data_IF_714370490780
#
_entry.id   IF_714370490780
#
_cell.length_a   1.000
_cell.length_b   1.000
_cell.length_c   1.000
_cell.angle_alpha   90.00
_cell.angle_beta   90.00
_cell.angle_gamma   90.00
#
_symmetry.space_group_name_H-M   'P 1'
#
loop_
_entity.id
_entity.type
_entity.pdbx_description
1 polymer ?
#
# COMPACT_ATOMS: atom_id res chain seq x y z
N UNK A 1 -18.75 3.86 -9.89
CA UNK A 1 -18.18 3.86 -8.54
C UNK A 1 -17.31 4.91 -8.93
N UNK A 2 -17.07 5.91 -7.42
CA UNK A 2 -16.55 7.13 -8.06
C UNK A 2 -15.00 6.78 -7.31
N UNK A 3 -13.95 7.31 -8.18
CA UNK A 3 -12.60 7.23 -8.50
C UNK A 3 -12.29 7.90 -7.31
N UNK A 4 -11.46 7.74 -5.92
CA UNK A 4 -11.05 9.35 -5.18
C UNK A 4 -9.33 8.65 -5.48
N UNK A 5 -8.89 9.94 -4.90
CA UNK A 5 -7.48 10.00 -4.92
C UNK A 5 -6.90 11.22 -4.04
N UNK A 6 -5.83 10.44 -3.52
CA UNK A 6 -4.72 10.75 -2.39
C UNK A 6 -3.54 11.70 -3.01
N UNK A 7 -2.83 12.61 -2.55
CA UNK A 7 -1.99 13.02 -2.72
C UNK A 7 -1.94 14.64 -1.49
N UNK A 8 -0.54 14.98 -1.89
CA UNK A 8 0.22 16.50 -0.77
C UNK A 8 -0.51 17.73 -2.10
N UNK A 9 -0.93 18.31 -1.53
CA UNK A 9 -1.91 19.13 -2.32
C UNK A 9 -0.79 21.12 -2.06
N UNK A 10 -1.32 20.63 -1.19
CA UNK A 10 -0.77 22.90 -0.71
C UNK A 10 -1.09 23.10 0.46
N UNK A 11 -0.47 24.29 0.94
CA UNK A 11 -0.18 24.52 2.71
C UNK A 11 -1.47 25.03 3.47
N UNK A 12 -1.46 25.54 4.55
CA UNK A 12 -2.90 25.87 5.08
C UNK A 12 -2.86 27.24 4.74
N UNK A 13 -1.75 27.86 3.90
CA UNK A 13 -1.99 28.94 3.51
C UNK A 13 -2.54 29.46 1.82
N UNK A 14 -2.78 28.44 1.27
CA UNK A 14 -2.68 28.29 -0.51
C UNK A 14 -1.27 28.43 -1.24
N UNK A 15 -0.20 28.35 -0.22
CA UNK A 15 1.25 28.58 -1.08
C UNK A 15 1.72 27.32 -0.96
N UNK A 16 3.07 27.29 -1.60
CA UNK A 16 3.79 25.85 -2.10
C UNK A 16 4.92 25.88 -0.88
N UNK A 17 5.20 27.06 -0.16
CA UNK A 17 6.36 26.91 0.98
C UNK A 17 6.19 27.96 2.32
N UNK A 18 7.25 27.41 2.92
CA UNK A 18 6.81 28.28 4.20
C UNK A 18 5.49 27.94 4.86
N UNK A 19 4.42 27.12 5.04
CA UNK A 19 3.34 26.76 6.21
C UNK A 19 3.95 26.22 7.34
N UNK A 20 3.49 25.99 7.86
CA UNK A 20 3.60 25.09 9.59
C UNK A 20 3.78 23.60 9.12
N UNK A 21 4.68 22.89 9.66
CA UNK A 21 4.95 21.03 9.46
C UNK A 21 3.50 20.56 10.08
N UNK A 22 3.04 19.77 9.79
CA UNK A 22 2.10 18.88 9.59
C UNK A 22 1.25 19.97 8.75
N UNK A 23 -0.29 18.67 8.80
CA UNK A 23 -1.67 18.82 8.10
C UNK A 23 -1.77 20.09 9.07
N UNK A 24 -2.32 21.22 8.67
CA UNK A 24 -3.68 22.08 9.88
C UNK A 24 -4.72 22.60 9.68
N UNK A 25 -5.19 22.07 8.52
CA UNK A 25 -6.31 22.39 7.88
C UNK A 25 -6.93 21.35 7.48
N UNK A 26 -6.43 19.67 7.84
CA UNK A 26 -7.30 18.59 7.12
C UNK A 26 -7.09 18.19 5.36
N UNK A 27 -6.99 19.07 4.86
CA UNK A 27 -6.69 19.07 3.22
C UNK A 27 -5.59 19.52 2.89
N UNK A 28 -4.50 19.39 3.80
CA UNK A 28 -3.16 20.05 3.02
C UNK A 28 -2.44 18.41 2.19
N UNK A 29 -2.70 17.29 3.11
CA UNK A 29 -2.66 16.16 2.85
C UNK A 29 -3.74 14.97 2.71
N UNK A 30 -4.76 14.55 1.84
CA UNK A 30 -5.93 14.57 2.10
C UNK A 30 -6.55 14.16 0.79
N UNK A 31 -7.33 12.72 0.40
CA UNK A 31 -8.05 12.24 -0.55
C UNK A 31 -9.14 13.30 -1.24
N UNK A 32 -9.42 13.23 -2.28
CA UNK A 32 -10.48 13.60 -3.07
C UNK A 32 -10.91 13.15 -4.14
N UNK A 33 -12.10 13.55 -4.83
CA UNK A 33 -12.63 12.85 -5.94
C UNK A 33 -11.60 13.22 -7.61
N UNK A 34 -10.93 12.11 -8.26
CA UNK A 34 -10.91 11.77 -9.29
C UNK A 34 -11.11 13.25 -10.19
N UNK A 35 -10.33 13.88 -10.70
CA UNK A 35 -10.62 15.06 -11.68
C UNK A 35 -10.01 14.95 -12.75
N UNK A 36 -9.63 15.10 -14.37
CA UNK A 36 -9.36 15.37 -15.04
C UNK A 36 -8.88 16.84 -14.97
N UNK A 37 -7.26 16.61 -14.52
CA UNK A 37 -6.08 17.78 -14.56
C UNK A 37 -5.80 18.44 -16.61
N UNK A 38 -5.80 19.80 -16.52
CA UNK A 38 -5.23 20.58 -17.13
C UNK A 38 -4.60 20.22 -18.64
N UNK A 39 -3.14 19.82 -17.58
CA UNK A 39 -2.41 19.00 -18.42
C UNK A 39 -2.47 17.35 -18.64
N UNK A 40 -3.45 16.98 -18.39
CA UNK A 40 -3.75 15.74 -19.03
C UNK A 40 -3.08 14.68 -17.72
N UNK A 41 -3.49 13.39 -17.55
CA UNK A 41 -2.51 12.47 -16.76
C UNK A 41 -1.84 11.16 -17.40
N UNK A 42 -0.66 10.71 -17.17
CA UNK A 42 -0.23 9.62 -17.53
C UNK A 42 -0.71 8.69 -16.19
N UNK A 43 -0.57 7.44 -16.52
CA UNK A 43 -1.04 6.66 -15.11
C UNK A 43 0.17 5.41 -15.43
N UNK A 44 0.43 5.17 -14.08
CA UNK A 44 1.54 4.18 -13.41
C UNK A 44 0.92 2.89 -13.34
N UNK A 45 0.12 1.99 -13.79
CA UNK A 45 -0.07 0.83 -13.12
C UNK A 45 0.74 -0.17 -12.59
N UNK A 46 0.69 -0.60 -11.15
CA UNK A 46 1.82 -1.93 -10.89
C UNK A 46 1.52 -3.13 -11.30
N UNK A 47 2.76 -3.98 -11.60
CA UNK A 47 2.20 -4.81 -12.36
C UNK A 47 1.65 -5.75 -11.71
N UNK A 48 2.17 -5.77 -10.07
CA UNK A 48 1.46 -6.74 -9.07
C UNK A 48 0.62 -5.96 -8.17
N UNK A 49 -0.69 -6.73 -7.84
CA UNK A 49 -1.51 -6.52 -6.92
C UNK A 49 -1.41 -6.07 -5.87
N UNK A 50 -0.76 -6.67 -5.16
CA UNK A 50 0.21 -6.60 -3.61
C UNK A 50 0.76 -5.18 -3.54
N UNK A 51 1.57 -4.98 -4.64
CA UNK A 51 2.22 -3.75 -4.65
C UNK A 51 0.93 -2.45 -5.27
N UNK A 52 -0.08 -2.51 -5.41
CA UNK A 52 -0.76 -1.40 -5.88
C UNK A 52 -1.67 -1.49 -4.35
N UNK A 53 -2.31 -2.72 -3.90
CA UNK A 53 -2.35 -2.81 -3.00
C UNK A 53 -1.83 -1.61 -1.73
N UNK A 54 -0.39 -2.16 -1.85
CA UNK A 54 0.13 -1.36 -0.66
C UNK A 54 0.61 0.03 -1.20
N UNK A 55 0.69 0.76 -2.15
CA UNK A 55 0.54 1.90 -2.36
C UNK A 55 -0.50 3.07 -2.19
N UNK A 56 -1.69 2.21 -2.42
CA UNK A 56 -3.60 2.66 -2.24
C UNK A 56 -3.26 3.17 -0.57
N UNK A 57 -3.05 1.26 0.01
CA UNK A 57 -2.87 1.79 1.63
C UNK A 57 -1.74 3.38 2.34
N UNK A 58 -0.89 2.81 1.65
CA UNK A 58 -0.24 3.66 2.19
C UNK A 58 -0.15 5.34 1.86
N UNK A 59 -0.98 5.97 0.68
CA UNK A 59 -1.57 6.88 0.97
C UNK A 59 -3.00 7.00 1.40
N UNK A 60 -3.62 6.57 1.93
CA UNK A 60 -4.50 6.31 2.63
C UNK A 60 -4.37 7.17 4.17
N UNK A 61 -2.93 6.13 4.35
CA UNK A 61 -2.51 6.15 5.71
C UNK A 61 -1.83 7.72 5.80
N UNK A 62 -1.23 7.79 5.04
CA UNK A 62 -0.90 9.32 4.87
C UNK A 62 -1.63 10.92 4.68
N UNK A 63 -3.29 10.23 3.88
CA UNK A 63 -4.01 11.23 4.16
C UNK A 63 -4.60 11.18 5.39
N UNK A 64 -5.12 10.25 6.25
CA UNK A 64 -5.69 10.15 7.60
C UNK A 64 -4.75 10.43 8.83
N UNK A 65 -2.89 11.10 8.45
CA UNK A 65 -2.47 11.13 9.37
C UNK A 65 -2.24 12.73 9.54
N UNK A 66 -2.50 13.55 10.32
CA UNK A 66 -2.00 15.31 10.45
C UNK A 66 -0.92 15.45 10.79
N UNK A 67 0.04 14.53 11.03
CA UNK A 67 1.49 14.91 11.37
C UNK A 67 2.21 15.24 9.58
N UNK A 68 1.16 14.98 8.84
CA UNK A 68 2.22 14.66 7.66
C UNK A 68 1.48 16.43 6.44
N UNK A 69 2.31 17.46 6.80
CA UNK A 69 1.13 18.75 6.00
C UNK A 69 2.35 18.33 4.26
N UNK A 70 2.21 19.83 3.94
CA UNK A 70 2.82 20.18 2.92
C UNK A 70 3.55 21.20 2.78
N UNK A 71 4.81 20.94 2.03
CA UNK A 71 5.89 22.04 1.72
C UNK A 71 6.89 21.62 0.58
N UNK A 72 6.73 22.36 -0.21
CA UNK A 72 8.31 21.98 -1.49
C UNK A 72 9.48 22.25 -0.32
N UNK A 73 10.01 23.08 0.61
CA UNK A 73 10.79 23.18 0.59
C UNK A 73 11.47 22.18 1.93
N UNK A 74 10.69 21.61 2.40
CA UNK A 74 11.10 20.69 3.28
C UNK A 74 10.47 19.05 2.35
N UNK A 75 10.19 18.95 1.52
CA UNK A 75 9.13 17.94 0.64
C UNK A 75 9.72 16.26 1.13
N UNK A 76 11.40 16.15 1.21
CA UNK A 76 11.92 15.28 1.76
C UNK A 76 11.86 14.56 3.04
N UNK A 77 11.36 15.46 4.55
CA UNK A 77 10.87 15.32 5.76
C UNK A 77 10.05 14.45 5.88
N UNK A 78 8.75 13.91 4.95
CA UNK A 78 8.41 12.87 5.19
C UNK A 78 9.02 11.46 4.81
N UNK A 79 9.64 11.34 3.76
CA UNK A 79 10.91 10.49 4.23
C UNK A 79 11.50 9.46 4.70
N UNK A 80 12.28 10.48 5.44
CA UNK A 80 13.04 10.59 6.74
C UNK A 80 12.30 10.10 7.90
N UNK A 81 10.70 10.61 8.19
CA UNK A 81 9.93 10.49 9.58
C UNK A 81 9.74 8.96 9.23
N UNK A 82 9.08 8.51 7.60
CA UNK A 82 8.81 6.88 7.74
C UNK A 82 9.95 6.30 7.45
N UNK A 83 10.90 6.12 7.38
CA UNK A 83 12.16 5.40 7.76
C UNK A 83 12.63 5.02 9.26
N UNK A 84 11.85 6.24 9.94
CA UNK A 84 12.49 6.17 11.09
C UNK A 84 10.64 5.09 12.02
N UNK A 85 9.80 5.86 11.51
CA UNK A 85 8.32 5.26 12.03
C UNK A 85 8.07 4.04 11.47
N UNK A 86 8.80 3.53 10.78
CA UNK A 86 8.40 2.57 9.63
C UNK A 86 6.99 2.12 8.55
N UNK A 87 6.25 2.95 9.14
CA UNK A 87 4.73 3.62 8.67
C UNK A 87 4.45 4.74 8.68
N UNK A 88 3.56 5.13 7.70
CA UNK A 88 3.19 6.59 7.69
C UNK A 88 2.34 6.90 8.55
N UNK A 89 1.22 5.73 8.83
CA UNK A 89 0.45 5.69 9.71
C UNK A 89 1.06 6.01 11.15
N UNK A 90 2.46 5.64 10.89
CA UNK A 90 2.93 5.98 12.51
C UNK A 90 3.90 7.11 12.53
N UNK A 91 3.85 8.10 11.62
CA UNK A 91 5.03 9.36 11.97
C UNK A 91 4.15 9.79 13.24
N UNK A 92 4.20 10.32 14.13
CA UNK A 92 4.23 10.92 15.39
C UNK A 92 4.51 12.57 15.36
N UNK A 93 5.75 12.64 14.69
CA UNK A 93 6.71 14.32 14.57
C UNK A 93 5.89 14.69 13.59
N UNK A 94 5.39 15.84 13.63
CA UNK A 94 5.43 17.24 12.43
C UNK A 94 6.26 16.79 10.99
N UNK A 95 6.04 16.31 10.37
CA UNK A 95 6.93 16.39 8.72
C UNK A 95 6.13 17.17 7.88
N UNK A 96 6.86 17.24 6.63
CA UNK A 96 6.40 18.25 5.64
C UNK A 96 6.61 17.39 4.34
N UNK A 97 5.71 17.56 2.93
CA UNK A 97 5.61 16.42 1.61
C UNK A 97 5.46 17.69 0.36
N UNK A 98 6.40 17.33 -0.37
CA UNK A 98 5.32 17.90 -1.51
C UNK A 98 4.77 16.18 -1.75
N UNK A 99 3.73 16.76 -3.04
CA UNK A 99 3.05 15.40 -3.96
C UNK A 99 3.87 14.08 -4.60
N UNK A 100 5.19 14.58 -4.90
CA UNK A 100 5.76 14.17 -5.69
C UNK A 100 6.43 13.01 -4.03
N UNK A 101 7.53 13.72 -3.55
CA UNK A 101 7.79 13.23 -2.01
C UNK A 101 7.02 12.44 -1.27
N UNK A 102 5.62 12.78 -1.25
CA UNK A 102 4.66 11.85 -0.74
C UNK A 102 4.22 10.33 -1.35
N UNK A 103 4.30 10.53 -2.91
CA UNK A 103 4.39 9.44 -3.86
C UNK A 103 5.45 8.21 -3.48
N UNK A 104 6.98 9.18 -3.56
CA UNK A 104 8.26 8.07 -3.22
C UNK A 104 8.17 7.57 -1.55
N UNK A 105 7.78 8.22 -0.43
CA UNK A 105 7.20 7.33 0.79
C UNK A 105 6.18 6.09 0.47
N UNK A 106 5.16 6.58 -0.45
CA UNK A 106 4.32 5.51 -0.48
C UNK A 106 5.11 4.52 -1.05
N UNK A 107 5.60 4.52 -2.45
CA UNK A 107 6.87 3.54 -2.81
C UNK A 107 7.33 3.03 -1.50
N UNK A 108 8.38 3.22 -0.72
CA UNK A 108 9.22 3.26 -0.34
C UNK A 108 8.25 2.32 1.02
N UNK A 109 6.78 2.47 1.39
CA UNK A 109 6.66 1.62 2.11
C UNK A 109 6.06 0.61 1.21
N UNK A 110 5.69 0.69 0.62
CA UNK A 110 5.35 -0.36 -0.65
C UNK A 110 6.67 -1.33 -0.77
N UNK A 111 7.84 -1.27 -0.41
CA UNK A 111 8.71 -2.05 -0.20
C UNK A 111 9.61 -1.98 -1.55
N UNK A 112 9.71 -0.65 -2.07
CA UNK A 112 10.71 0.04 -3.13
C UNK A 112 10.66 1.48 -3.37
N UNK A 113 12.30 1.51 -3.23
CA UNK A 113 12.47 2.97 -3.22
C UNK A 113 13.57 3.57 -4.78
N UNK A 114 12.28 4.31 -5.63
CA UNK A 114 12.38 4.54 -6.63
C UNK A 114 13.51 5.64 -6.86
N UNK A 115 13.88 6.25 -5.72
CA UNK A 115 14.67 7.34 -5.87
C UNK A 115 14.21 8.58 -5.38
N UNK A 116 14.75 10.13 -5.20
CA UNK A 116 14.42 11.18 -4.87
C UNK A 116 14.06 11.51 -6.57
N UNK A 117 12.57 12.18 -6.75
CA UNK A 117 12.04 12.38 -8.28
C UNK A 117 11.14 13.90 -7.59
N UNK A 118 10.65 14.67 -8.68
CA UNK A 118 9.78 15.49 -9.05
C UNK A 118 9.58 15.39 -10.15
N UNK A 119 7.99 15.75 -10.42
CA UNK A 119 6.95 15.62 -11.64
C UNK A 119 7.72 16.04 -12.61
N UNK A 120 9.11 16.59 -12.99
CA UNK A 120 9.29 16.83 -14.12
C UNK A 120 10.02 15.38 -14.40
N UNK A 121 10.49 14.62 -13.71
CA UNK A 121 11.76 13.44 -13.83
C UNK A 121 11.04 12.05 -13.20
N UNK A 122 9.56 12.03 -12.57
CA UNK A 122 8.83 10.98 -11.94
C UNK A 122 8.75 9.94 -13.22
N UNK A 123 8.20 10.47 -14.32
CA UNK A 123 7.96 9.31 -15.37
C UNK A 123 8.92 8.51 -15.61
N UNK A 124 10.34 9.20 -15.74
CA UNK A 124 11.58 8.38 -16.24
C UNK A 124 12.02 7.53 -14.65
N UNK A 125 11.82 8.25 -13.72
CA UNK A 125 12.01 7.79 -12.70
C UNK A 125 10.94 6.47 -12.26
N UNK A 126 9.75 6.18 -12.46
CA UNK A 126 8.90 5.28 -12.28
C UNK A 126 9.00 3.97 -12.96
N UNK A 127 9.75 4.68 -14.35
CA UNK A 127 9.83 3.53 -15.58
C UNK A 127 11.29 3.03 -15.45
N UNK A 128 12.42 3.44 -14.59
CA UNK A 128 13.12 2.47 -14.17
C UNK A 128 13.06 1.70 -13.21
N UNK A 129 11.92 1.65 -12.30
CA UNK A 129 11.60 1.01 -11.14
C UNK A 129 11.13 -0.61 -11.82
N UNK A 130 11.01 -0.64 -13.00
CA UNK A 130 10.62 -1.90 -13.83
C UNK A 130 9.33 -2.59 -13.01
N UNK A 131 8.78 -1.48 -11.76
CA UNK A 131 7.21 -2.17 -11.16
C UNK A 131 6.01 -1.94 -11.83
N UNK A 132 6.12 -1.12 -12.61
CA UNK A 132 4.73 -0.89 -13.28
C UNK A 132 4.40 -1.37 -14.65
N UNK A 133 3.26 -1.57 -15.50
CA UNK A 133 3.14 -1.78 -16.53
C UNK A 133 4.01 -0.03 -17.33
N UNK A 134 3.63 -0.98 -18.59
CA UNK A 134 4.10 0.74 -19.58
C UNK A 134 3.05 1.45 -19.56
N UNK A 135 3.35 2.60 -19.86
CA UNK A 135 2.89 4.12 -19.13
C UNK A 135 1.43 4.62 -20.39
N UNK A 136 0.36 4.66 -19.45
CA UNK A 136 -0.90 4.67 -20.33
C UNK A 136 -1.41 6.06 -20.11
N UNK A 137 -1.74 6.64 -21.06
CA UNK A 137 -2.05 7.86 -22.00
C UNK A 137 -3.94 7.97 -21.07
N UNK A 138 -4.10 8.85 -20.04
CA UNK A 138 -5.36 9.08 -19.06
C UNK A 138 -6.43 9.50 -20.24
N UNK A 139 -7.38 9.19 -20.68
CA UNK A 139 -8.63 9.06 -21.22
C UNK A 139 -9.81 9.12 -20.83
N UNK A 140 -10.83 9.20 -21.69
CA UNK A 140 -12.94 9.18 -20.49
C UNK A 140 -12.53 7.73 -20.70
N UNK A 141 -11.69 7.09 -21.65
CA UNK A 141 -12.37 5.50 -21.06
C UNK A 141 -11.54 4.81 -20.56
N UNK A 142 -10.27 5.52 -19.70
CA UNK A 142 -9.04 4.61 -19.24
C UNK A 142 -9.67 4.07 -17.79
N UNK A 143 -10.04 2.89 -17.17
CA UNK A 143 -10.18 2.59 -16.41
C UNK A 143 -8.74 2.63 -15.01
N UNK A 144 -8.90 3.46 -14.34
CA UNK A 144 -8.20 3.43 -12.88
C UNK A 144 -8.70 2.69 -11.94
N UNK A 145 -7.83 2.02 -11.21
CA UNK A 145 -7.49 1.04 -10.33
C UNK A 145 -6.81 1.32 -9.49
N UNK A 146 -7.03 0.79 -7.88
CA UNK A 146 -6.66 1.23 -6.50
C UNK A 146 -4.72 1.34 -6.54
N UNK A 147 -3.88 2.00 -6.52
CA UNK A 147 -2.51 1.93 -6.68
C UNK A 147 -2.17 2.54 -7.57
N UNK A 148 -2.89 2.50 -8.79
CA UNK A 148 -2.88 3.64 -9.73
C UNK A 148 -2.13 5.21 -9.78
N UNK A 149 -0.33 5.15 -9.87
CA UNK A 149 -0.34 6.76 -9.73
C UNK A 149 -0.74 7.12 -11.40
N UNK A 150 -1.25 8.75 -10.96
CA UNK A 150 -1.16 9.25 -11.93
C UNK A 150 -0.30 10.51 -11.77
N UNK A 151 0.51 10.79 -13.30
CA UNK A 151 1.10 12.08 -13.26
C UNK A 151 1.25 12.72 -14.31
N UNK A 152 1.16 13.89 -13.60
CA UNK A 152 0.82 15.37 -15.02
C UNK A 152 1.65 15.08 -16.48
N UNK A 153 1.27 15.16 -17.60
CA UNK A 153 2.00 15.13 -18.85
C UNK A 153 3.47 16.31 -18.78
N UNK A 154 2.90 17.19 -18.05
CA UNK A 154 4.01 18.04 -17.69
C UNK A 154 4.46 18.00 -16.73
N UNK A 155 5.41 18.59 -16.21
CA UNK A 155 5.84 19.24 -14.84
C UNK A 155 4.32 19.99 -13.81
N UNK A 156 3.97 19.21 -12.98
CA UNK A 156 2.84 19.54 -12.31
C UNK A 156 2.25 18.80 -10.74
N UNK A 157 1.83 18.03 -11.53
CA UNK A 157 1.00 17.21 -10.11
C UNK A 157 1.10 15.70 -9.95
N UNK A 158 1.41 15.04 -9.29
CA UNK A 158 0.87 13.31 -8.79
C UNK A 158 -0.10 13.14 -7.92
N UNK A 159 -0.66 12.13 -8.04
CA UNK A 159 -1.86 11.44 -7.12
C UNK A 159 -1.55 9.71 -7.10
N UNK A 160 -2.12 9.20 -6.19
CA UNK A 160 -2.49 7.64 -5.96
C UNK A 160 -3.75 7.44 -5.51
N UNK A 161 -4.27 6.86 -7.03
CA UNK A 161 -5.29 6.63 -6.57
C UNK A 161 -5.66 5.44 -5.30
N UNK A 162 -6.53 5.94 -4.31
CA UNK A 162 -6.47 5.12 -3.19
C UNK A 162 -8.20 4.58 -2.81
N UNK A 163 -9.11 4.88 -3.59
CA UNK A 163 -10.29 4.27 -4.60
C UNK A 163 -10.85 3.83 -6.11
N UNK A 164 -10.42 2.95 -6.46
CA UNK A 164 -10.73 3.09 -7.96
C UNK A 164 -11.38 1.53 -8.08
N UNK A 165 -11.94 0.88 -9.67
CA UNK A 165 -11.82 0.10 -9.85
C UNK A 165 -11.41 -0.99 -9.65
N UNK A 166 -11.94 -2.43 -9.02
CA UNK A 166 -11.02 -3.53 -8.90
C UNK A 166 -10.62 -4.03 -9.44
N UNK A 167 -8.91 -4.52 -9.93
CA UNK A 167 -8.47 -5.24 -10.37
C UNK A 167 -8.98 -6.40 -10.58
N UNK A 168 -9.52 -6.99 -11.38
CA UNK A 168 -9.46 -8.46 -11.78
C UNK A 168 -8.38 -8.90 -11.32
N UNK A 169 -8.04 -9.81 -10.31
CA UNK A 169 -6.99 -10.63 -10.88
C UNK A 169 -7.23 -11.23 -12.51
N UNK A 170 -6.07 -11.08 -13.10
CA UNK A 170 -6.77 -11.97 -14.51
C UNK A 170 -6.43 -13.86 -14.24
N UNK A 171 -7.66 -14.07 -15.09
CA UNK A 171 -7.93 -15.41 -14.68
C UNK A 171 -6.23 -16.01 -14.97
N UNK A 172 -5.49 -16.10 -13.92
CA UNK A 172 -4.03 -16.48 -14.03
C UNK A 172 -4.76 -18.05 -13.17
N UNK A 173 -4.39 -19.08 -14.90
CA UNK A 173 -3.73 -20.34 -13.79
C UNK A 173 -2.63 -20.20 -13.06
N UNK A 174 -3.27 -20.69 -11.91
CA UNK A 174 -1.90 -20.13 -11.21
C UNK A 174 -1.02 -19.23 -11.24
N UNK A 175 -0.56 -18.14 -10.50
CA UNK A 175 0.34 -17.50 -10.43
C UNK A 175 1.13 -17.83 -9.14
N UNK A 176 1.58 -18.72 -8.99
CA UNK A 176 2.96 -19.25 -7.47
C UNK A 176 3.70 -17.96 -7.78
N UNK A 177 2.95 -16.95 -6.56
CA UNK A 177 4.18 -16.59 -6.45
C UNK A 177 5.34 -17.03 -5.95
N UNK A 178 6.46 -16.75 -6.87
CA UNK A 178 7.92 -18.10 -6.18
C UNK A 178 7.97 -18.15 -4.68
N UNK A 179 7.37 -17.30 -4.46
CA UNK A 179 7.43 -17.42 -3.13
C UNK A 179 7.00 -18.83 -2.17
N UNK A 180 7.68 -19.90 -1.91
CA UNK A 180 7.80 -20.90 -1.34
C UNK A 180 7.22 -21.06 -0.06
N UNK A 181 6.40 -21.32 0.44
CA UNK A 181 5.66 -21.13 1.60
C UNK A 181 6.52 -22.44 2.01
N UNK A 182 6.61 -21.77 3.78
CA UNK A 182 7.66 -23.04 4.37
C UNK A 182 6.92 -24.83 4.10
N UNK A 183 7.27 -25.87 4.19
CA UNK A 183 6.31 -26.91 4.40
C UNK A 183 6.41 -26.94 6.13
N UNK A 184 4.84 -27.20 6.79
CA UNK A 184 4.68 -27.29 7.99
C UNK A 184 5.49 -28.90 8.71
N UNK A 185 5.89 -28.61 9.90
CA UNK A 185 7.00 -29.02 10.81
C UNK A 185 5.90 -29.87 11.49
N UNK A 186 4.84 -29.47 12.24
CA UNK A 186 4.22 -30.17 13.08
C UNK A 186 2.74 -30.40 13.05
N UNK A 187 2.11 -31.38 13.09
CA UNK A 187 0.68 -31.98 13.18
C UNK A 187 0.14 -31.81 14.01
N UNK A 188 -1.07 -31.20 14.48
CA UNK A 188 -2.17 -31.79 15.62
C UNK A 188 -3.35 -31.30 15.03
N UNK A 189 -3.97 -32.60 15.05
CA UNK A 189 -5.29 -32.45 14.57
C UNK A 189 -6.64 -31.57 15.34
N UNK A 190 -6.28 -31.59 16.54
CA UNK A 190 -7.21 -30.63 17.21
C UNK A 190 -7.35 -28.94 17.20
N UNK A 191 -6.10 -28.75 16.11
CA UNK A 191 -5.95 -26.95 15.76
C UNK A 191 -6.45 -27.27 14.36
N UNK A 192 -7.15 -28.13 13.58
CA UNK A 192 -7.97 -27.90 12.47
C UNK A 192 -9.11 -27.76 12.54
N UNK A 193 -9.72 -26.25 11.94
CA UNK A 193 -11.11 -26.12 12.19
C UNK A 193 -10.66 -24.34 11.70
N UNK A 194 -12.05 -23.65 11.55
CA UNK A 194 -11.99 -22.18 10.86
C UNK A 194 -11.64 -21.67 12.31
N UNK A 195 -11.17 -20.86 11.82
CA UNK A 195 -10.26 -19.48 13.40
C UNK A 195 -10.68 -18.23 12.33
N UNK A 196 -10.85 -16.89 13.68
CA UNK A 196 -11.57 -15.76 13.44
C UNK A 196 -10.18 -14.76 13.56
N UNK A 197 -9.45 -13.92 12.62
CA UNK A 197 -8.88 -12.82 13.63
C UNK A 197 -9.54 -11.88 14.42
N UNK A 198 -8.41 -11.65 15.51
CA UNK A 198 -8.94 -10.44 16.43
C UNK A 198 -8.56 -9.38 16.64
N UNK A 199 -7.22 -8.85 15.28
CA UNK A 199 -6.72 -7.59 14.20
C UNK A 199 -6.69 -8.56 13.14
N UNK A 200 -6.07 -6.97 12.65
CA UNK A 200 -5.54 -7.25 11.12
C UNK A 200 -4.13 -8.76 11.22
N UNK A 201 -3.89 -9.33 11.07
CA UNK A 201 -3.39 -10.31 10.58
C UNK A 201 -2.74 -10.75 9.37
N UNK A 202 -1.14 -10.80 9.45
CA UNK A 202 -0.34 -10.99 8.22
C UNK A 202 -0.48 -12.66 8.30
N UNK A 203 -0.91 -13.13 6.52
CA UNK A 203 -0.54 -14.53 6.50
C UNK A 203 0.60 -14.32 5.57
N UNK A 204 1.78 -15.11 6.33
CA UNK A 204 2.89 -15.00 5.13
C UNK A 204 3.56 -16.51 5.29
N UNK A 205 4.70 -16.55 4.32
CA UNK A 205 4.98 -17.56 3.81
C UNK A 205 5.60 -18.78 4.22
N UNK A 206 5.99 -18.13 5.78
CA UNK A 206 6.69 -18.63 7.14
C UNK A 206 7.11 -17.45 8.06
N UNK A 207 7.63 -17.96 8.85
CA UNK A 207 8.02 -17.65 10.16
C UNK A 207 8.81 -15.97 9.58
N UNK A 208 8.76 -15.08 10.28
CA UNK A 208 9.58 -14.29 9.80
C UNK A 208 10.18 -14.10 8.42
N UNK A 209 9.12 -14.39 7.59
CA UNK A 209 9.29 -14.07 6.14
C UNK A 209 8.39 -13.38 5.27
N UNK A 210 8.31 -13.46 4.45
CA UNK A 210 7.23 -12.24 3.07
C UNK A 210 5.91 -12.34 3.48
N UNK A 211 5.26 -11.41 3.83
CA UNK A 211 3.53 -11.07 4.16
C UNK A 211 3.16 -11.46 2.82
N UNK A 212 2.19 -12.54 2.94
CA UNK A 212 1.57 -12.57 1.23
C UNK A 212 0.28 -12.13 1.11
N UNK A 213 -0.42 -11.72 2.38
CA UNK A 213 -1.22 -10.63 2.08
C UNK A 213 -1.74 -10.56 3.87
N UNK A 214 -2.52 -9.21 4.39
CA UNK A 214 -3.04 -8.90 5.35
C UNK A 214 -4.36 -9.68 5.36
N UNK A 215 -5.15 -9.92 6.74
CA UNK A 215 -6.28 -11.00 7.10
C UNK A 215 -6.72 -9.68 8.08
N UNK A 216 -8.26 -8.84 7.36
CA UNK A 216 -8.45 -7.75 8.57
C UNK A 216 -9.40 -8.51 9.46
N UNK A 217 -9.35 -7.67 10.38
CA UNK A 217 -10.09 -8.16 12.34
C UNK A 217 -11.40 -9.05 11.76
N UNK A 218 -11.97 -9.94 12.08
CA UNK A 218 -12.89 -10.48 11.50
C UNK A 218 -12.56 -11.57 10.81
N UNK A 219 -11.60 -11.54 10.02
CA UNK A 219 -11.43 -12.46 8.68
C UNK A 219 -11.58 -14.16 9.42
N UNK A 220 -11.89 -14.75 8.31
CA UNK A 220 -11.88 -16.40 7.97
C UNK A 220 -10.95 -16.73 7.88
N UNK A 221 -9.83 -17.82 8.77
CA UNK A 221 -8.83 -18.40 8.78
C UNK A 221 -9.23 -20.28 8.70
N UNK A 222 -9.05 -20.94 7.84
CA UNK A 222 -8.90 -22.95 8.01
C UNK A 222 -7.62 -22.96 8.22
N UNK A 223 -7.55 -23.49 9.45
CA UNK A 223 -6.39 -24.38 9.67
C UNK A 223 -6.59 -25.94 8.98
N UNK A 224 -5.48 -26.25 8.55
CA UNK A 224 -5.48 -27.65 7.97
C UNK A 224 -5.25 -29.01 9.55
N UNK A 225 -4.73 -27.98 10.70
CA UNK A 225 -3.62 -29.25 11.77
C UNK A 225 -2.54 -28.79 11.70
N UNK A 226 -2.50 -28.15 11.01
CA UNK A 226 -0.87 -28.53 10.62
C UNK A 226 0.11 -26.89 11.23
N UNK A 227 1.05 -26.67 11.66
CA UNK A 227 1.50 -25.50 12.67
C UNK A 227 3.09 -25.59 12.28
N UNK A 228 3.61 -24.20 12.95
CA UNK A 228 5.19 -24.06 12.89
C UNK A 228 5.76 -23.96 13.87
N UNK A 229 6.76 -23.57 14.65
CA UNK A 229 7.11 -23.18 16.19
C UNK A 229 8.32 -21.53 15.77
N UNK A 230 7.66 -20.72 16.49
CA UNK A 230 8.78 -19.99 16.14
C UNK A 230 9.92 -19.75 17.60
N UNK A 231 10.24 -18.99 17.55
CA UNK A 231 12.24 -19.24 18.59
C UNK A 231 11.82 -19.25 19.95
N UNK A 232 10.32 -18.83 20.40
CA UNK A 232 9.57 -18.70 21.46
C UNK A 232 8.37 -19.63 21.60
N UNK A 233 9.32 -20.69 21.25
CA UNK A 233 7.78 -21.51 20.85
C UNK A 233 6.56 -21.73 20.53
N UNK A 234 6.21 -20.38 20.42
CA UNK A 234 4.89 -19.79 20.01
C UNK A 234 4.27 -20.09 18.57
N UNK A 235 3.16 -20.57 18.07
CA UNK A 235 2.54 -21.50 17.30
C UNK A 235 2.12 -20.28 16.30
N UNK A 236 2.50 -21.08 15.15
CA UNK A 236 2.04 -20.48 14.03
C UNK A 236 1.27 -21.09 12.88
N UNK A 237 0.04 -20.55 12.59
CA UNK A 237 -1.07 -22.34 12.09
C UNK A 237 -0.52 -22.24 10.62
N UNK A 238 -0.72 -23.30 10.33
CA UNK A 238 -0.89 -23.64 8.54
C UNK A 238 -2.24 -23.68 8.06
N UNK A 239 -2.21 -22.91 7.20
CA UNK A 239 -4.00 -22.39 6.50
C UNK A 239 -4.39 -21.74 5.67
N UNK A 240 -5.51 -21.65 5.11
CA UNK A 240 -5.65 -20.69 4.00
C UNK A 240 -6.72 -19.62 4.59
N UNK A 241 -6.51 -18.12 3.97
CA UNK A 241 -7.37 -17.61 3.84
C UNK A 241 -8.17 -17.28 2.09
N UNK A 242 -9.52 -17.10 2.32
CA UNK A 242 -10.12 -16.50 1.19
C UNK A 242 -10.14 -14.78 1.19
N UNK A 243 -9.80 -14.13 0.60
CA UNK A 243 -9.86 -12.58 0.28
C UNK A 243 -11.37 -12.51 -0.06
N UNK A 244 -11.98 -11.45 -0.09
CA UNK A 244 -12.74 -10.72 -0.56
C UNK A 244 -13.20 -10.84 -2.26
N UNK A 245 -12.38 -10.63 -3.09
CA UNK A 245 -11.73 -11.34 -4.25
C UNK A 245 -12.32 -12.93 -4.24
N UNK A 246 -12.11 -13.51 -3.66
CA UNK A 246 -12.28 -15.43 -3.28
C UNK A 246 -11.21 -15.62 -3.76
N UNK A 247 -9.68 -15.49 -4.20
CA UNK A 247 -8.43 -15.75 -4.18
C UNK A 247 -7.82 -16.43 -3.12
N UNK A 248 -7.71 -17.67 -2.58
CA UNK A 248 -7.50 -18.24 -1.86
C UNK A 248 -5.57 -18.41 -1.55
N UNK A 249 -5.57 -18.18 -0.25
CA UNK A 249 -3.84 -17.11 0.00
C UNK A 249 -3.32 -18.57 1.37
N UNK A 250 -2.51 -19.14 0.70
CA UNK A 250 -2.61 -19.79 1.84
C UNK A 250 -0.66 -20.03 2.55
N UNK A 251 -0.67 -19.93 3.88
CA UNK A 251 0.37 -19.87 4.53
C UNK A 251 0.32 -20.11 6.01
N UNK A 252 1.22 -19.05 6.76
CA UNK A 252 1.18 -18.94 8.16
C UNK A 252 0.60 -17.77 8.86
N UNK A 253 0.01 -18.22 10.19
CA UNK A 253 -0.90 -17.15 10.49
C UNK A 253 -0.38 -17.09 11.97
N UNK A 254 -0.20 -16.34 13.19
CA UNK A 254 0.49 -16.35 14.24
C UNK A 254 -0.87 -16.63 15.19
N UNK A 255 -1.22 -17.45 16.18
CA UNK A 255 -1.88 -18.14 16.52
C UNK A 255 -2.37 -16.80 17.68
N UNK A 256 -1.81 -16.17 17.69
CA UNK A 256 -2.36 -15.09 19.29
C UNK A 256 -3.53 -14.61 18.80
N UNK A 257 -3.04 -14.11 17.64
CA UNK A 257 -4.35 -13.16 17.09
C UNK A 257 -5.70 -14.72 15.97
N UNK A 258 -5.94 -15.73 16.56
CA UNK A 258 -6.77 -16.50 15.69
C UNK A 258 -7.55 -16.85 17.20
N UNK A 259 -9.08 -16.85 17.32
CA UNK A 259 -9.92 -17.76 18.11
C UNK A 259 -10.68 -18.56 17.06
N UNK A 260 -11.13 -19.54 17.52
CA UNK A 260 -11.43 -21.33 17.13
C UNK A 260 -12.79 -20.64 17.21
#
# INVERSE_FOLDING_TARGET
MNIIIGSARIDERGKLTGGQPGDQTGGEVSTQAYYRHSKGWYCYRPKEISVANALATAMLQACENDNIGYCQGHRSDVVTKLRQSGSLANITAKSEADCSALVRACCIQAGFDPGNFNTANECATLNRTKQFMDRIPVTAGTMLYNGDILVTKTKGHTVIVVSGNPRKAASSNTVTSNVRVDAAQHKDSSLAGTYTTTSDLHIRAGIGKASLAIMPSGSKFQNFGYYNLDKSKKKWLYGVYTDKAGNKITGYAFAAYLRK
#
